data_IF_749708934345
#
_entry.id   IF_749708934345
#
_cell.length_a   1.000
_cell.length_b   1.000
_cell.length_c   1.000
_cell.angle_alpha   90.00
_cell.angle_beta   90.00
_cell.angle_gamma   90.00
#
_symmetry.space_group_name_H-M   'P 1'
#
loop_
_entity.id
_entity.type
_entity.pdbx_description
1 polymer ?
#
# COMPACT_ATOMS: atom_id res chain seq x y z
N UNK A 1 0.02 -4.27 9.92
CA UNK A 1 0.92 -4.67 8.96
C UNK A 1 0.79 -4.77 7.44
N UNK A 2 0.15 -3.83 6.72
CA UNK A 2 -0.26 -4.18 5.42
C UNK A 2 0.70 -4.52 4.24
N UNK A 3 0.13 -5.03 3.63
CA UNK A 3 0.88 -5.93 2.63
C UNK A 3 0.36 -6.62 1.65
N UNK A 4 0.55 -6.21 0.51
CA UNK A 4 0.23 -6.37 -0.77
C UNK A 4 0.63 -7.80 -1.35
N UNK A 5 0.47 -8.47 -2.54
CA UNK A 5 0.87 -9.23 -3.12
C UNK A 5 1.26 -8.87 -4.62
N UNK A 6 1.94 -8.06 -5.26
CA UNK A 6 2.37 -7.84 -6.60
C UNK A 6 2.63 -8.83 -7.77
N UNK A 7 2.20 -8.86 -8.80
CA UNK A 7 2.48 -10.23 -9.51
C UNK A 7 3.53 -9.23 -11.14
N UNK A 8 4.71 -9.83 -11.27
CA UNK A 8 5.51 -9.23 -12.37
C UNK A 8 5.69 -10.19 -13.04
N UNK A 9 5.58 -10.01 -15.01
CA UNK A 9 5.74 -10.84 -15.97
C UNK A 9 7.22 -10.52 -16.42
N UNK A 10 8.35 -10.96 -16.04
CA UNK A 10 9.90 -10.29 -16.78
C UNK A 10 9.87 -10.80 -18.30
N UNK A 11 10.07 -9.54 -19.26
CA UNK A 11 10.00 -9.67 -20.39
C UNK A 11 11.75 -10.32 -20.04
N UNK A 12 11.38 -12.08 -20.67
CA UNK A 12 12.47 -12.88 -20.74
C UNK A 12 12.68 -13.31 -22.89
N UNK A 13 14.07 -13.07 -22.83
CA UNK A 13 14.19 -13.56 -24.22
C UNK A 13 13.49 -15.07 -24.83
N UNK A 14 13.39 -15.94 -23.98
CA UNK A 14 12.98 -17.20 -24.12
C UNK A 14 11.43 -17.04 -23.63
N UNK A 15 11.09 -18.75 -24.76
CA UNK A 15 9.29 -18.26 -24.69
C UNK A 15 8.47 -19.28 -23.46
N UNK A 16 8.98 -18.45 -22.25
CA UNK A 16 8.03 -18.69 -21.12
C UNK A 16 7.81 -17.62 -20.63
N UNK A 17 6.26 -17.52 -20.26
CA UNK A 17 5.82 -17.00 -19.41
C UNK A 17 6.13 -17.25 -18.13
N UNK A 18 7.03 -16.51 -17.49
CA UNK A 18 7.62 -17.10 -16.19
C UNK A 18 6.78 -15.23 -15.40
N UNK A 19 6.34 -15.56 -14.01
CA UNK A 19 5.19 -15.25 -12.99
C UNK A 19 6.34 -14.98 -11.78
N UNK A 20 6.46 -13.62 -11.53
CA UNK A 20 7.37 -13.06 -10.29
C UNK A 20 6.21 -12.64 -9.18
N UNK A 21 5.81 -13.19 -8.07
CA UNK A 21 5.02 -13.13 -7.33
C UNK A 21 6.06 -12.31 -6.22
N UNK A 22 5.32 -11.23 -5.89
CA UNK A 22 6.13 -10.05 -4.76
C UNK A 22 5.40 -9.73 -4.12
N UNK A 23 5.70 -10.13 -2.67
CA UNK A 23 4.68 -9.84 -1.32
C UNK A 23 5.95 -8.11 -0.94
N UNK A 24 5.06 -7.19 -0.67
CA UNK A 24 5.36 -5.74 -0.41
C UNK A 24 4.46 -5.41 0.77
N UNK A 25 5.20 -4.54 1.78
CA UNK A 25 4.63 -4.09 2.78
C UNK A 25 5.71 -3.32 3.90
N UNK A 26 5.00 -2.65 4.39
CA UNK A 26 5.48 -1.99 5.87
C UNK A 26 6.10 -2.38 6.64
N UNK A 27 7.14 -2.59 7.12
CA UNK A 27 8.24 -3.04 8.47
C UNK A 27 7.50 -2.39 9.64
N UNK A 28 6.54 -3.22 10.74
CA UNK A 28 6.26 -3.68 12.06
C UNK A 28 7.40 -2.00 12.68
N UNK A 29 6.74 -0.60 12.91
CA UNK A 29 7.54 -0.01 13.56
C UNK A 29 8.38 0.84 12.64
N UNK A 30 8.12 0.73 11.63
CA UNK A 30 8.03 2.03 10.76
C UNK A 30 7.39 3.40 10.66
N UNK A 31 7.93 4.11 10.40
CA UNK A 31 9.41 4.68 10.09
C UNK A 31 10.35 4.53 10.68
N UNK A 32 10.35 4.19 11.96
CA UNK A 32 11.21 4.40 13.26
C UNK A 32 12.40 3.69 13.02
N UNK A 33 12.25 2.51 12.60
CA UNK A 33 13.15 1.40 12.16
C UNK A 33 13.59 1.70 10.75
N UNK A 34 14.88 2.12 10.60
CA UNK A 34 15.58 2.35 9.19
C UNK A 34 15.96 1.28 8.18
N UNK A 35 15.09 0.10 8.08
CA UNK A 35 15.04 -0.89 7.69
C UNK A 35 14.25 -0.43 6.30
N UNK A 36 14.92 -0.94 4.95
CA UNK A 36 14.05 -0.72 3.72
C UNK A 36 14.79 -1.73 2.61
N UNK A 37 13.42 -1.63 1.70
CA UNK A 37 14.11 -2.84 0.54
C UNK A 37 14.06 -4.50 0.51
N UNK A 38 14.54 -4.94 -0.44
CA UNK A 38 14.22 -6.21 -0.62
C UNK A 38 14.88 -7.31 -0.36
N UNK A 39 14.44 -8.45 0.35
CA UNK A 39 14.99 -10.01 0.33
C UNK A 39 14.75 -10.64 -0.86
N UNK A 40 15.63 -10.97 -1.98
CA UNK A 40 15.41 -11.35 -2.98
C UNK A 40 16.52 -13.23 -2.93
N UNK A 41 15.01 -13.95 -3.18
CA UNK A 41 15.44 -15.61 -3.57
C UNK A 41 15.96 -15.78 -4.73
N UNK A 42 16.74 -16.91 -4.49
CA UNK A 42 17.18 -17.85 -6.18
C UNK A 42 16.51 -18.80 -5.10
N UNK A 43 16.32 -20.14 -5.69
CA UNK A 43 15.43 -21.56 -4.81
C UNK A 43 15.57 -21.46 -3.92
N UNK A 44 14.63 -21.27 -2.96
CA UNK A 44 14.66 -20.49 -1.43
C UNK A 44 16.16 -20.32 -0.56
N UNK A 45 17.04 -19.91 -1.59
CA UNK A 45 18.68 -19.36 -0.83
C UNK A 45 18.67 -17.63 -1.32
N UNK A 46 18.62 -17.24 0.06
CA UNK A 46 19.12 -15.65 0.09
C UNK A 46 19.99 -14.87 -0.74
N UNK A 47 20.19 -14.02 -1.58
CA UNK A 47 20.80 -13.77 -2.55
C UNK A 47 20.99 -12.22 -1.99
N UNK A 48 20.33 -11.41 -2.45
CA UNK A 48 20.82 -9.80 -2.34
C UNK A 48 19.38 -10.06 -0.47
N UNK A 49 20.10 -9.67 0.75
CA UNK A 49 19.22 -9.24 1.90
C UNK A 49 19.37 -7.63 1.57
N UNK A 50 17.65 -7.17 1.91
CA UNK A 50 17.04 -5.81 2.12
C UNK A 50 18.05 -4.47 0.70
N UNK A 51 18.04 -5.99 -0.37
CA UNK A 51 18.74 -4.56 -1.66
C UNK A 51 17.14 -3.69 -1.96
N UNK A 52 18.51 -1.99 -1.30
CA UNK A 52 17.53 -0.92 -1.59
C UNK A 52 17.78 -0.60 -3.32
N UNK A 53 16.60 -0.82 -3.36
CA UNK A 53 16.10 -0.41 -4.90
C UNK A 53 15.49 1.41 -4.97
N UNK A 54 14.87 1.71 -3.89
CA UNK A 54 14.89 3.03 -3.83
C UNK A 54 15.14 4.16 -2.96
N UNK A 55 15.38 5.06 -3.18
CA UNK A 55 16.37 6.23 -2.03
C UNK A 55 14.77 6.88 -0.78
N UNK A 56 15.48 7.45 -0.33
CA UNK A 56 15.01 7.81 0.71
C UNK A 56 13.13 8.14 1.53
N UNK A 57 12.93 8.62 -0.37
CA UNK A 57 11.17 8.65 -0.20
C UNK A 57 10.25 7.38 0.78
N UNK A 58 10.66 6.58 0.36
CA UNK A 58 10.09 5.09 1.00
C UNK A 58 10.86 4.36 1.88
N UNK A 59 10.71 5.09 3.39
CA UNK A 59 11.71 4.53 4.05
C UNK A 59 10.72 3.22 4.89
N UNK A 60 11.28 2.34 5.36
CA UNK A 60 10.25 1.48 6.15
C UNK A 60 9.30 0.59 5.17
N UNK A 61 9.46 0.33 3.55
CA UNK A 61 9.08 -0.59 3.04
C UNK A 61 9.87 -1.43 2.71
N UNK A 62 9.27 -2.45 2.89
CA UNK A 62 9.90 -3.73 2.40
C UNK A 62 8.86 -4.74 1.54
N UNK A 63 10.50 -5.74 0.41
CA UNK A 63 9.55 -6.64 0.09
C UNK A 63 10.31 -8.18 0.44
N UNK A 64 9.89 -9.52 -0.66
CA UNK A 64 10.34 -10.64 -0.33
C UNK A 64 9.60 -11.01 -1.70
N UNK A 65 10.94 -11.31 -3.02
CA UNK A 65 10.72 -12.57 -4.14
C UNK A 65 11.83 -13.66 -4.36
N UNK A 66 10.99 -14.33 -5.28
CA UNK A 66 12.53 -15.38 -5.98
C UNK A 66 12.36 -14.81 -7.06
N UNK A 67 14.06 -14.83 -7.79
CA UNK A 67 14.54 -14.20 -8.86
C UNK A 67 14.70 -15.82 -9.45
N UNK A 68 14.29 -16.85 -9.63
CA UNK A 68 14.71 -17.63 -10.32
C UNK A 68 15.08 -17.62 -11.69
N UNK A 69 15.16 -16.68 -12.39
CA UNK A 69 15.14 -16.45 -14.05
C UNK A 69 16.02 -15.46 -13.77
N UNK A 70 16.85 -15.27 -13.11
CA UNK A 70 18.05 -14.41 -12.83
C UNK A 70 19.34 -15.43 -12.09
N UNK A 71 20.47 -15.85 -12.95
CA UNK A 71 21.27 -16.77 -12.75
C UNK A 71 22.18 -15.78 -11.94
N UNK A 72 22.42 -16.29 -10.35
CA UNK A 72 23.58 -15.93 -9.47
C UNK A 72 24.78 -15.88 -9.62
N UNK A 73 25.81 -14.90 -9.10
CA UNK A 73 26.98 -15.20 -9.27
C UNK A 73 27.70 -16.43 -8.34
N UNK A 74 29.22 -16.84 -8.66
CA UNK A 74 29.65 -17.69 -8.52
C UNK A 74 29.43 -18.07 -6.64
N UNK A 75 29.64 -17.30 -5.80
CA UNK A 75 29.66 -16.90 -4.60
C UNK A 75 27.98 -17.02 -4.02
N UNK A 76 27.50 -16.84 -5.23
CA UNK A 76 25.96 -16.27 -4.64
C UNK A 76 25.57 -15.54 -3.81
N UNK A 77 26.55 -14.00 -3.53
CA UNK A 77 26.22 -12.78 -3.09
C UNK A 77 25.28 -12.06 -3.87
N UNK A 78 25.36 -12.34 -5.08
CA UNK A 78 24.83 -11.05 -6.14
C UNK A 78 24.48 -11.79 -7.21
N UNK A 79 23.56 -11.61 -8.37
CA UNK A 79 22.98 -11.95 -9.57
C UNK A 79 23.56 -11.43 -10.62
N UNK A 80 24.34 -12.31 -11.78
CA UNK A 80 24.74 -11.85 -13.04
C UNK A 80 24.49 -10.30 -13.35
N UNK A 81 24.88 -9.50 -13.76
CA UNK A 81 24.77 -8.53 -14.06
C UNK A 81 24.70 -8.64 -15.66
N UNK A 82 23.11 -8.20 -15.84
CA UNK A 82 22.37 -8.68 -16.88
C UNK A 82 21.35 -7.42 -17.28
N UNK A 83 20.77 -7.60 -18.56
CA UNK A 83 19.29 -6.57 -18.89
C UNK A 83 18.11 -6.78 -18.26
N UNK A 84 17.99 -7.96 -17.89
CA UNK A 84 16.88 -8.60 -17.30
C UNK A 84 16.71 -8.41 -15.50
N UNK A 85 18.68 -8.29 -14.94
CA UNK A 85 18.64 -7.93 -13.56
C UNK A 85 17.98 -6.40 -13.54
N UNK A 86 18.53 -5.73 -14.67
CA UNK A 86 18.50 -4.30 -14.21
C UNK A 86 16.98 -3.86 -14.62
N UNK A 87 16.49 -4.38 -15.49
CA UNK A 87 14.46 -3.95 -15.52
C UNK A 87 14.10 -4.86 -14.17
N UNK A 88 14.76 -5.68 -13.94
CA UNK A 88 13.90 -6.22 -12.26
C UNK A 88 14.31 -4.97 -10.89
N UNK A 89 15.26 -4.36 -11.49
CA UNK A 89 15.80 -3.67 -10.25
C UNK A 89 14.74 -2.33 -10.56
N UNK A 90 14.49 -2.31 -11.40
CA UNK A 90 13.83 -0.71 -11.89
C UNK A 90 12.14 -0.88 -11.55
N UNK A 91 11.42 -2.01 -11.77
CA UNK A 91 10.44 -2.46 -11.31
C UNK A 91 9.98 -3.08 -10.11
N UNK A 92 11.18 -3.10 -9.62
CA UNK A 92 11.07 -3.10 -7.65
C UNK A 92 11.02 -1.99 -7.11
N UNK A 93 11.80 -0.67 -7.87
CA UNK A 93 12.05 0.48 -7.58
C UNK A 93 10.64 0.66 -7.54
N UNK A 94 9.88 0.69 -9.50
CA UNK A 94 8.62 1.53 -9.30
C UNK A 94 7.03 0.93 -8.55
N UNK A 95 7.37 -0.37 -7.75
CA UNK A 95 6.61 -1.15 -7.26
C UNK A 95 6.57 -0.75 -5.54
N UNK A 96 7.92 -0.05 -5.56
CA UNK A 96 7.88 0.77 -4.03
C UNK A 96 7.41 2.19 -4.44
N UNK A 97 7.55 2.46 -4.83
CA UNK A 97 7.00 4.30 -5.02
C UNK A 97 5.00 3.91 -5.38
N UNK A 98 5.03 3.27 -5.91
CA UNK A 98 3.60 2.77 -6.07
C UNK A 98 3.00 2.78 -4.63
N UNK A 99 3.43 1.35 -4.29
CA UNK A 99 2.96 1.37 -2.88
C UNK A 99 3.23 2.49 -1.33
N UNK A 100 4.42 2.93 -1.56
CA UNK A 100 4.47 4.17 -0.75
C UNK A 100 3.67 5.03 -1.27
N UNK A 101 3.39 5.92 -2.22
CA UNK A 101 2.20 6.58 -2.56
C UNK A 101 0.70 5.80 -2.76
N UNK A 102 0.52 5.40 -2.66
CA UNK A 102 -0.87 4.64 -2.05
C UNK A 102 -0.87 4.65 -0.29
N UNK A 103 0.08 3.75 0.25
CA UNK A 103 -0.02 3.25 1.55
C UNK A 103 0.71 4.31 2.81
N UNK A 104 1.59 4.98 2.24
CA UNK A 104 2.26 5.80 3.39
C UNK A 104 1.44 6.66 4.41
N UNK A 105 0.24 6.88 4.31
CA UNK A 105 -0.55 7.49 5.16
C UNK A 105 -0.94 6.78 6.81
N UNK A 106 -0.44 4.94 5.81
CA UNK A 106 -0.69 4.04 7.69
C UNK A 106 0.42 4.16 7.75
N UNK A 107 1.65 4.70 7.90
CA UNK A 107 2.72 5.11 8.70
C UNK A 107 3.06 6.32 8.76
N UNK A 108 1.62 7.01 9.12
CA UNK A 108 1.87 8.61 9.63
C UNK A 108 2.51 9.86 9.00
N UNK A 109 2.93 9.30 7.43
CA UNK A 109 3.44 10.16 6.29
C UNK A 109 1.87 10.75 6.04
N UNK A 110 2.31 12.08 5.15
CA UNK A 110 1.32 12.79 4.39
C UNK A 110 1.46 12.68 2.76
N UNK A 111 0.16 11.72 2.39
CA UNK A 111 0.23 11.58 0.93
C UNK A 111 0.22 13.10 0.20
N UNK A 112 1.19 13.55 -0.57
CA UNK A 112 1.01 15.21 -1.79
C UNK A 112 -0.26 14.69 -2.27
N UNK A 113 -0.35 13.59 -2.92
CA UNK A 113 -0.60 13.00 -4.52
C UNK A 113 -2.01 12.37 -4.31
N UNK A 114 -2.84 12.23 -2.87
CA UNK A 114 -4.24 12.45 -3.16
C UNK A 114 -4.61 13.68 -2.95
N UNK A 115 -5.97 14.16 -3.60
CA UNK A 115 -6.94 15.13 -3.01
C UNK A 115 -7.20 15.11 -1.27
N UNK A 116 -7.13 16.10 -0.72
CA UNK A 116 -7.14 16.23 0.56
C UNK A 116 -8.26 15.47 1.17
N UNK A 117 -8.15 14.74 1.27
CA UNK A 117 -9.73 13.88 1.73
C UNK A 117 -9.93 14.52 3.53
N UNK A 118 -10.93 15.35 3.37
CA UNK A 118 -11.52 16.37 4.27
C UNK A 118 -11.56 14.83 5.76
N UNK A 119 -10.94 14.93 6.47
CA UNK A 119 -11.43 13.69 7.42
C UNK A 119 -11.81 15.09 8.87
N UNK A 120 -12.75 14.30 8.69
CA UNK A 120 -13.89 15.20 9.90
C UNK A 120 -12.94 14.83 11.03
N UNK A 121 -12.26 16.13 11.82
CA UNK A 121 -11.92 16.49 12.63
C UNK A 121 -12.24 15.71 14.33
N UNK A 122 -11.76 14.59 14.37
CA UNK A 122 -12.51 14.84 16.49
C UNK A 122 -12.42 15.77 16.88
N UNK A 123 -13.60 16.50 17.71
CA UNK A 123 -13.64 17.70 17.88
C UNK A 123 -12.99 17.55 19.23
N UNK A 124 -11.54 18.09 19.76
CA UNK A 124 -10.37 18.16 20.96
C UNK A 124 -11.30 19.39 21.96
N UNK A 125 -11.69 18.68 22.84
CA UNK A 125 -12.08 19.57 24.49
C UNK A 125 -11.22 20.94 24.72
N UNK A 126 -11.31 22.25 24.75
CA UNK A 126 -11.10 23.01 25.16
C UNK A 126 -12.71 24.26 25.72
N UNK A 127 -12.77 23.94 26.39
CA UNK A 127 -13.32 25.54 27.67
C UNK A 127 -13.94 26.60 26.87
N UNK A 128 -15.53 27.04 27.43
CA UNK A 128 -15.80 28.28 27.45
C UNK A 128 -16.41 29.10 26.31
N UNK A 129 -17.76 28.92 25.96
CA UNK A 129 -18.78 30.23 25.76
C UNK A 129 -19.66 29.16 24.42
N UNK A 130 -21.17 28.63 25.65
CA UNK A 130 -22.13 28.63 25.23
C UNK A 130 -23.07 27.87 26.01
N UNK A 131 -23.38 28.13 27.18
CA UNK A 131 -24.73 27.54 27.56
C UNK A 131 -25.60 28.32 27.84
N UNK A 132 -26.34 28.15 26.75
CA UNK A 132 -27.72 29.08 26.56
C UNK A 132 -27.99 29.03 24.86
N UNK A 133 -28.49 28.00 24.90
CA UNK A 133 -30.32 28.16 24.16
C UNK A 133 -30.72 26.84 23.73
N UNK A 134 -32.27 26.53 24.37
CA UNK A 134 -33.21 26.20 23.90
C UNK A 134 -33.25 24.60 23.98
N UNK A 135 -33.60 24.26 25.28
CA UNK A 135 -34.57 23.56 25.81
C UNK A 135 -35.86 24.26 24.90
N UNK A 136 -37.28 23.10 24.72
CA UNK A 136 -38.46 23.21 24.43
C UNK A 136 -38.29 23.02 23.09
N UNK A 137 -39.47 21.94 22.41
CA UNK A 137 -40.58 21.13 22.35
C UNK A 137 -40.71 20.12 22.09
N UNK A 138 -41.85 19.56 22.84
CA UNK A 138 -42.50 17.80 22.18
C UNK A 138 -43.88 18.12 21.61
N UNK A 139 -44.29 16.96 21.50
CA UNK A 139 -46.12 16.83 21.15
C UNK A 139 -46.80 17.00 20.34
N UNK A 140 -47.30 16.40 19.37
CA UNK A 140 -48.50 15.80 18.31
C UNK A 140 -48.66 16.78 17.64
N UNK A 141 -49.91 16.52 16.58
CA UNK A 141 -50.73 15.66 16.13
C UNK A 141 -51.51 15.47 14.99
N UNK A 142 -51.58 14.15 13.79
CA UNK A 142 -52.65 13.54 13.77
C UNK A 142 -52.99 14.35 12.21
N UNK A 143 -53.16 13.53 11.26
CA UNK A 143 -54.79 13.85 10.53
C UNK A 143 -54.50 12.53 8.43
N UNK A 144 -54.54 12.06 8.47
CA UNK A 144 -55.94 10.67 8.61
C UNK A 144 -56.46 11.02 6.84
N UNK A 145 -56.09 10.01 6.10
CA UNK A 145 -57.21 9.28 5.04
C UNK A 145 -56.99 9.71 3.72
N UNK A 146 -56.86 9.30 2.37
CA UNK A 146 -57.92 7.85 1.91
C UNK A 146 -57.47 7.87 0.59
N UNK A 147 -57.75 6.10 0.27
CA UNK A 147 -57.98 5.67 -0.78
C UNK A 147 -56.55 4.84 -1.91
N UNK A 148 -57.01 4.02 -2.17
CA UNK A 148 -56.52 3.14 -3.19
C UNK A 148 -57.38 2.95 -4.16
N UNK A 149 -57.66 1.98 -5.60
CA UNK A 149 -56.30 1.02 -6.15
C UNK A 149 -56.62 1.51 -7.60
N UNK A 150 -55.20 0.51 -8.39
CA UNK A 150 -55.91 -0.66 -8.86
C UNK A 150 -54.41 -0.78 -9.75
N UNK A 151 -54.44 -2.43 -10.35
CA UNK A 151 -53.12 -3.55 -11.11
C UNK A 151 -53.68 -3.53 -12.46
N UNK A 152 -52.24 -3.70 -12.68
CA UNK A 152 -52.29 -4.78 -14.33
C UNK A 152 -51.99 -3.62 -15.46
N UNK A 153 -51.12 -4.09 -16.39
CA UNK A 153 -50.51 -4.75 -17.40
C UNK A 153 -49.27 -4.98 -17.31
#
# INVERSE_FOLDING_TARGET
MYIECIRYIPQVVVNQELIVDTTIGFMNGAPAINVQGFNVYHKNRSILPFWKVAMAKAEGVIGVLEANFIKPTHDKQDFERSSICQKLEMRLKDMTYEHWDLYCHFVGHQNKKLPHRIVPQSPSTNSSVALQQFKMNHIASVGMVSAAPSVFF
#
